data_IF_834156392633
#
_entry.id   IF_834156392633
#
_cell.length_a   1.000
_cell.length_b   1.000
_cell.length_c   1.000
_cell.angle_alpha   90.00
_cell.angle_beta   90.00
_cell.angle_gamma   90.00
#
_symmetry.space_group_name_H-M   'P 1'
#
loop_
_entity.id
_entity.type
_entity.pdbx_description
1 polymer ?
#
# COMPACT_ATOMS: atom_id res chain seq x y z
N UNK A 1 6.59 6.92 -31.32
CA UNK A 1 6.25 8.08 -29.92
C UNK A 1 6.98 7.57 -28.86
N UNK A 2 7.79 8.43 -28.40
CA UNK A 2 8.69 8.36 -26.84
C UNK A 2 7.69 7.57 -25.66
N UNK A 3 7.87 6.51 -25.07
CA UNK A 3 7.47 6.19 -24.31
C UNK A 3 6.90 7.03 -22.62
N UNK A 4 8.01 7.75 -22.35
CA UNK A 4 7.57 9.46 -21.97
C UNK A 4 6.31 10.03 -22.35
N UNK A 5 6.60 10.43 -23.87
CA UNK A 5 5.03 11.33 -24.17
C UNK A 5 3.81 10.39 -23.87
N UNK A 6 3.77 9.39 -24.37
CA UNK A 6 2.39 8.42 -23.54
C UNK A 6 2.19 8.80 -22.40
N UNK A 7 3.17 8.32 -21.39
CA UNK A 7 2.86 8.31 -19.92
C UNK A 7 2.40 9.66 -19.97
N UNK A 8 3.16 11.14 -19.96
CA UNK A 8 2.51 12.20 -19.52
C UNK A 8 1.38 12.22 -20.26
N UNK A 9 0.98 12.10 -21.34
CA UNK A 9 -0.61 11.87 -22.00
C UNK A 9 -1.37 11.72 -21.10
N UNK A 10 -1.05 10.22 -20.90
CA UNK A 10 -2.55 9.75 -20.18
C UNK A 10 -2.67 10.27 -18.43
N UNK A 11 -1.05 10.23 -18.07
CA UNK A 11 -1.08 10.95 -16.71
C UNK A 11 -2.09 12.24 -16.43
N UNK A 12 -1.87 13.00 -17.52
CA UNK A 12 -2.69 14.62 -17.54
C UNK A 12 -3.82 13.75 -17.68
N UNK A 13 -4.54 13.51 -18.44
CA UNK A 13 -5.72 12.41 -18.82
C UNK A 13 -6.57 12.43 -17.18
N UNK A 14 -5.19 11.33 -16.24
CA UNK A 14 -5.73 11.41 -15.04
C UNK A 14 -6.25 12.55 -13.98
N UNK A 15 -5.19 13.35 -14.20
CA UNK A 15 -5.75 14.61 -13.74
C UNK A 15 -7.26 15.50 -13.92
N UNK A 16 -7.66 14.80 -15.03
CA UNK A 16 -9.03 15.91 -15.30
C UNK A 16 -9.99 15.55 -14.45
N UNK A 17 -10.95 17.09 -14.14
CA UNK A 17 -11.97 17.07 -13.69
C UNK A 17 -12.97 15.65 -13.82
N UNK A 18 -13.45 15.16 -14.96
CA UNK A 18 -14.51 14.38 -15.04
C UNK A 18 -14.08 12.84 -14.71
N UNK A 19 -14.71 12.39 -13.41
CA UNK A 19 -14.57 10.82 -12.98
C UNK A 19 -14.59 10.01 -13.68
N UNK A 20 -15.74 9.36 -14.83
CA UNK A 20 -15.31 8.85 -15.47
C UNK A 20 -13.81 8.51 -16.56
N UNK A 21 -13.42 10.02 -16.84
CA UNK A 21 -12.23 9.66 -17.68
C UNK A 21 -11.21 9.46 -16.84
N UNK A 22 -11.12 10.13 -15.67
CA UNK A 22 -9.98 10.05 -14.53
C UNK A 22 -10.14 8.46 -14.37
N UNK A 23 -10.91 7.45 -14.09
CA UNK A 23 -10.95 6.12 -13.93
C UNK A 23 -10.39 5.50 -14.61
N UNK A 24 -10.92 5.40 -16.04
CA UNK A 24 -10.44 5.11 -17.37
C UNK A 24 -8.85 5.33 -17.71
N UNK A 25 -8.49 6.39 -17.45
CA UNK A 25 -7.22 7.23 -17.59
C UNK A 25 -6.64 6.62 -16.66
N UNK A 26 -6.76 6.59 -15.59
CA UNK A 26 -5.82 5.58 -14.45
C UNK A 26 -5.44 4.12 -14.88
N UNK A 27 -6.58 3.31 -14.96
CA UNK A 27 -6.46 1.89 -15.91
C UNK A 27 -5.39 1.99 -16.96
N UNK A 28 -5.87 3.31 -17.55
CA UNK A 28 -4.78 2.95 -18.88
C UNK A 28 -3.36 3.70 -18.68
N UNK A 29 -2.95 4.09 -16.95
CA UNK A 29 -1.87 4.46 -16.87
C UNK A 29 -0.94 3.35 -16.65
N UNK A 30 -1.48 2.88 -15.71
CA UNK A 30 -1.71 1.53 -15.16
C UNK A 30 -0.53 0.37 -16.40
N UNK A 31 -1.65 -0.23 -17.50
CA UNK A 31 -1.37 -0.67 -18.77
C UNK A 31 0.17 -0.10 -19.05
N UNK A 32 -0.02 1.19 -19.22
CA UNK A 32 1.46 2.05 -20.10
C UNK A 32 2.79 1.70 -19.38
N UNK A 33 2.55 1.93 -17.79
CA UNK A 33 3.72 1.78 -17.16
C UNK A 33 3.87 -0.01 -16.94
N UNK A 34 3.42 -0.65 -17.13
CA UNK A 34 3.47 -1.93 -17.07
C UNK A 34 3.70 -2.42 -18.70
N UNK A 35 3.44 -1.80 -19.79
CA UNK A 35 3.98 -2.47 -21.41
C UNK A 35 5.63 -1.55 -21.59
N UNK A 36 5.64 -0.63 -20.90
CA UNK A 36 6.66 -0.13 -21.42
C UNK A 36 8.20 -0.53 -20.54
N UNK A 37 7.69 -0.53 -18.92
CA UNK A 37 9.10 -1.61 -18.40
C UNK A 37 9.97 -0.40 -17.79
N UNK A 38 9.48 1.23 -17.76
CA UNK A 38 10.69 2.24 -18.08
C UNK A 38 10.87 2.50 -16.08
N UNK A 39 12.00 2.78 -16.29
CA UNK A 39 12.28 3.12 -14.60
C UNK A 39 12.40 4.28 -14.42
N UNK A 40 12.55 5.31 -15.33
CA UNK A 40 12.16 6.99 -15.22
C UNK A 40 10.85 7.53 -15.15
N UNK A 41 10.06 6.18 -15.22
CA UNK A 41 8.24 6.58 -15.18
C UNK A 41 7.92 7.11 -13.78
N UNK A 42 8.54 5.95 -12.64
CA UNK A 42 8.62 6.47 -11.21
C UNK A 42 8.53 7.74 -11.09
N UNK A 43 9.90 8.62 -11.55
CA UNK A 43 9.78 10.03 -11.01
C UNK A 43 9.21 11.22 -11.95
N UNK A 44 8.55 10.68 -12.62
CA UNK A 44 7.93 11.61 -13.44
C UNK A 44 6.30 11.39 -12.79
N UNK A 45 5.69 10.01 -12.52
CA UNK A 45 4.27 9.42 -12.53
C UNK A 45 4.41 9.71 -10.62
N UNK A 46 5.09 9.67 -9.89
CA UNK A 46 4.95 9.51 -8.41
C UNK A 46 4.44 10.64 -7.62
N UNK A 47 5.16 11.73 -7.87
CA UNK A 47 4.77 13.59 -7.44
C UNK A 47 3.13 13.29 -7.99
N UNK A 48 2.84 13.49 -8.89
CA UNK A 48 1.34 13.73 -9.36
C UNK A 48 0.23 12.69 -8.77
N UNK A 49 0.61 11.37 -8.59
CA UNK A 49 -0.33 10.53 -8.00
C UNK A 49 -0.43 10.98 -6.50
N UNK A 50 0.77 10.78 -5.94
CA UNK A 50 1.33 11.22 -4.62
C UNK A 50 0.29 12.81 -4.52
N UNK A 51 0.49 13.45 -5.62
CA UNK A 51 -0.80 14.80 -4.83
C UNK A 51 -2.57 14.08 -5.08
N UNK A 52 -2.70 13.33 -5.59
CA UNK A 52 -3.98 13.03 -5.85
C UNK A 52 -4.34 11.65 -4.80
N UNK A 53 -3.52 11.31 -4.15
CA UNK A 53 -3.96 10.61 -2.49
C UNK A 53 -4.13 11.96 -1.96
N UNK A 54 -3.03 12.67 -1.57
CA UNK A 54 -3.36 13.61 -0.51
C UNK A 54 -4.85 14.52 -0.63
N UNK A 55 -5.00 15.09 -1.71
CA UNK A 55 -6.34 15.67 -2.41
C UNK A 55 -7.27 14.86 -2.23
N UNK A 56 -7.53 13.40 -1.83
CA UNK A 56 -8.63 12.55 -1.39
C UNK A 56 -8.39 12.50 -0.03
N UNK A 57 -7.49 12.77 0.38
CA UNK A 57 -7.27 12.72 2.44
C UNK A 57 -8.18 13.99 2.59
N UNK A 58 -7.66 15.38 2.10
CA UNK A 58 -8.51 16.45 2.04
C UNK A 58 -9.57 17.10 2.10
N UNK A 59 -10.53 15.68 1.32
CA UNK A 59 -12.26 16.14 0.99
C UNK A 59 -12.91 15.53 1.58
N UNK A 60 -12.31 14.95 2.55
CA UNK A 60 -13.21 14.37 3.71
C UNK A 60 -12.81 14.46 4.89
N UNK A 61 -12.19 15.22 4.95
CA UNK A 61 -12.44 16.08 6.76
C UNK A 61 -13.18 16.97 6.95
N UNK A 62 -14.86 16.65 6.21
CA UNK A 62 -15.91 17.29 6.65
C UNK A 62 -16.42 16.04 7.45
N UNK A 63 -17.43 16.75 8.25
CA UNK A 63 -18.13 15.61 9.57
C UNK A 63 -18.72 14.66 9.08
N UNK A 64 -18.42 13.80 9.47
CA UNK A 64 -18.73 12.09 9.33
C UNK A 64 -20.24 11.95 9.37
N UNK A 65 -21.15 11.63 8.06
CA UNK A 65 -22.48 11.20 8.39
C UNK A 65 -21.95 9.78 8.16
N UNK A 66 -22.74 9.41 9.74
CA UNK A 66 -22.78 7.99 10.04
C UNK A 66 -24.23 7.95 9.42
N UNK A 67 -24.22 6.41 8.47
CA UNK A 67 -25.28 6.11 7.80
C UNK A 67 -25.12 5.23 6.76
N UNK A 68 -25.65 4.03 7.89
CA UNK A 68 -25.81 2.68 7.54
C UNK A 68 -26.86 2.43 7.03
N UNK A 69 -26.97 1.98 5.37
CA UNK A 69 -28.19 1.14 4.68
C UNK A 69 -29.91 1.45 4.87
N UNK A 70 -29.94 1.25 3.18
CA UNK A 70 -31.50 0.90 2.71
C UNK A 70 -31.95 2.24 1.74
N UNK A 71 -31.73 2.21 0.49
CA UNK A 71 -32.93 2.71 -0.54
C UNK A 71 -32.95 4.65 -0.68
N UNK A 72 -32.38 4.83 -2.13
CA UNK A 72 -32.50 5.62 -2.44
C UNK A 72 -31.82 6.39 -3.16
N UNK A 73 -31.29 5.24 -4.22
CA UNK A 73 -30.40 6.01 -5.95
C UNK A 73 -31.53 7.32 -6.74
N UNK A 74 -30.81 8.32 -6.28
CA UNK A 74 -30.77 9.51 -7.24
C UNK A 74 -30.93 10.44 -6.30
N UNK A 75 -29.32 11.09 -5.99
CA UNK A 75 -29.10 11.91 -6.20
C UNK A 75 -27.53 12.25 -6.68
N UNK A 76 -27.44 12.41 -8.18
CA UNK A 76 -26.84 12.51 -8.80
C UNK A 76 -25.36 13.95 -8.69
N UNK A 77 -25.44 14.27 -7.58
CA UNK A 77 -24.40 15.53 -7.14
C UNK A 77 -23.23 14.60 -7.21
N UNK A 78 -22.81 14.74 -8.52
CA UNK A 78 -21.50 14.33 -8.30
C UNK A 78 -20.63 15.09 -8.12
N UNK A 79 -19.87 14.61 -7.16
CA UNK A 79 -18.64 14.89 -6.19
C UNK A 79 -17.73 15.03 -7.62
N UNK A 80 -17.47 15.99 -8.29
CA UNK A 80 -16.17 16.49 -9.30
C UNK A 80 -15.06 16.60 -8.71
N UNK A 81 -15.19 15.92 -7.47
CA UNK A 81 -13.52 16.41 -6.40
C UNK A 81 -13.52 14.47 -6.01
N UNK A 82 -14.47 13.63 -6.58
CA UNK A 82 -14.05 11.86 -6.62
C UNK A 82 -13.04 11.71 -6.50
N UNK A 83 -11.89 11.00 -5.96
CA UNK A 83 -10.31 10.48 -6.65
C UNK A 83 -10.29 9.27 -6.48
N UNK A 84 -10.47 8.33 -7.24
CA UNK A 84 -10.26 6.23 -7.12
C UNK A 84 -9.46 6.28 -6.44
N UNK A 85 -8.88 6.42 -4.77
CA UNK A 85 -7.76 6.02 -4.43
C UNK A 85 -7.42 4.53 -5.27
N UNK A 86 -7.84 3.03 -4.79
CA UNK A 86 -7.82 2.13 -5.12
C UNK A 86 -6.75 2.04 -6.61
N UNK A 87 -7.52 3.06 -7.56
CA UNK A 87 -6.88 3.30 -9.21
C UNK A 87 -5.34 3.52 -8.75
N UNK A 88 -5.45 4.96 -8.23
CA UNK A 88 -4.25 5.15 -8.06
C UNK A 88 -3.26 4.58 -7.21
N UNK A 89 -3.85 3.98 -6.59
CA UNK A 89 -2.80 3.03 -5.72
C UNK A 89 -2.49 1.72 -6.88
N UNK A 90 -2.70 1.07 -7.49
CA UNK A 90 -3.02 0.57 -8.24
C UNK A 90 -1.53 0.96 -9.52
N UNK A 91 -1.65 2.45 -9.69
CA UNK A 91 -1.05 2.61 -10.91
C UNK A 91 0.42 3.06 -10.17
N UNK A 92 0.46 3.42 -8.67
CA UNK A 92 1.52 3.67 -7.90
C UNK A 92 2.45 1.99 -7.60
N UNK A 93 1.85 1.20 -7.57
CA UNK A 93 2.25 -0.21 -7.38
C UNK A 93 3.17 -0.33 -8.53
N UNK A 94 2.28 0.02 -9.79
CA UNK A 94 3.11 -0.65 -11.49
C UNK A 94 4.18 0.62 -11.33
N UNK A 95 4.10 1.90 -10.75
CA UNK A 95 5.72 2.28 -11.18
C UNK A 95 6.07 1.90 -9.73
N UNK A 96 6.14 0.97 -8.87
CA UNK A 96 7.09 1.26 -8.01
C UNK A 96 8.12 -0.50 -8.48
N UNK A 97 6.83 -1.65 -9.72
CA UNK A 97 7.54 -2.25 -10.36
C UNK A 97 8.41 -2.37 -10.95
N UNK A 98 8.79 -0.88 -11.65
CA UNK A 98 9.73 -0.58 -12.40
C UNK A 98 10.69 0.45 -11.85
N UNK A 99 10.70 1.03 -11.02
CA UNK A 99 11.52 2.19 -10.56
C UNK A 99 12.96 1.62 -9.72
N UNK A 100 14.31 2.36 -9.78
CA UNK A 100 14.85 1.92 -8.74
C UNK A 100 15.08 2.47 -7.74
N UNK A 101 16.17 1.54 -6.79
CA UNK A 101 16.12 1.77 -5.43
C UNK A 101 16.24 3.13 -4.92
N UNK A 102 17.33 3.85 -5.93
CA UNK A 102 17.45 4.87 -5.27
C UNK A 102 16.07 5.97 -5.39
N UNK A 103 15.30 5.56 -6.17
CA UNK A 103 14.20 6.96 -6.40
C UNK A 103 13.24 6.25 -5.06
N UNK A 104 13.13 4.96 -4.73
CA UNK A 104 11.74 4.78 -4.18
C UNK A 104 12.53 5.74 -2.78
N UNK A 105 13.69 4.90 -2.14
CA UNK A 105 14.21 5.48 -1.38
C UNK A 105 13.86 7.62 -0.94
N UNK A 106 14.38 7.89 -2.28
CA UNK A 106 14.33 9.43 -1.85
C UNK A 106 12.73 9.58 -1.75
N UNK A 107 11.51 8.68 -2.04
CA UNK A 107 10.38 9.10 -2.03
C UNK A 107 9.83 8.59 -1.16
N UNK A 108 10.87 7.88 0.25
CA UNK A 108 10.00 6.69 1.42
C UNK A 108 9.20 7.44 2.18
N UNK A 109 9.30 9.04 2.67
CA UNK A 109 8.08 9.37 3.54
C UNK A 109 7.20 9.57 2.57
N UNK A 110 6.95 10.16 1.49
CA UNK A 110 5.83 10.07 0.44
C UNK A 110 5.14 8.96 0.48
N UNK A 111 5.62 7.59 0.56
CA UNK A 111 5.63 6.59 0.42
C UNK A 111 4.37 5.98 1.94
N UNK A 112 5.06 6.04 2.55
CA UNK A 112 4.75 6.22 4.12
C UNK A 112 3.09 7.35 4.16
N UNK A 113 3.64 8.19 3.61
CA UNK A 113 1.97 9.37 3.38
C UNK A 113 0.82 8.45 2.70
N UNK A 114 1.20 7.71 1.71
CA UNK A 114 0.44 7.27 1.09
C UNK A 114 -0.22 6.11 2.04
N UNK A 115 0.42 5.19 2.20
CA UNK A 115 0.07 4.26 3.23
C UNK A 115 -0.95 4.64 4.14
N UNK A 116 -0.56 5.63 5.37
CA UNK A 116 -1.20 6.12 6.47
C UNK A 116 -2.99 6.87 5.83
N UNK A 117 -2.87 7.82 4.76
CA UNK A 117 -3.70 7.74 3.83
C UNK A 117 -4.70 6.48 3.62
N UNK A 118 -4.08 5.88 2.77
CA UNK A 118 -5.01 4.13 3.15
C UNK A 118 -5.44 3.38 3.77
N UNK A 119 -4.90 3.68 4.73
CA UNK A 119 -5.15 3.12 6.13
C UNK A 119 -6.21 3.98 7.01
N UNK A 120 -6.68 4.99 6.48
CA UNK A 120 -7.90 6.01 7.04
C UNK A 120 -8.86 5.12 7.72
N UNK A 121 -9.42 5.58 8.30
CA UNK A 121 -10.99 4.56 8.30
C UNK A 121 -12.08 4.90 7.53
N UNK A 122 -12.10 6.22 6.94
CA UNK A 122 -12.86 6.70 5.79
C UNK A 122 -13.12 6.08 4.58
N UNK A 123 -12.26 5.29 4.07
CA UNK A 123 -11.86 4.70 3.33
C UNK A 123 -12.33 3.48 2.91
N UNK A 124 -13.18 3.12 1.70
CA UNK A 124 -13.44 1.69 1.50
C UNK A 124 -12.63 0.56 1.60
N UNK A 125 -12.81 -0.64 2.60
CA UNK A 125 -12.17 -1.90 1.82
C UNK A 125 -11.26 -2.02 0.80
N UNK A 126 -12.17 -1.92 -0.27
CA UNK A 126 -11.41 -2.28 -1.61
C UNK A 126 -9.79 -1.08 -1.58
N UNK A 127 -9.83 -0.01 -1.19
CA UNK A 127 -8.39 0.96 -1.10
C UNK A 127 -7.53 0.03 -0.28
N UNK A 128 -7.79 -0.56 1.16
CA UNK A 128 -6.88 -1.44 2.53
C UNK A 128 -6.84 -2.36 1.28
N UNK A 129 -7.20 -3.42 0.12
CA UNK A 129 -6.90 -4.34 -0.89
C UNK A 129 -5.58 -3.65 -1.47
N UNK A 130 -6.31 -2.53 -2.30
CA UNK A 130 -4.98 -2.32 -2.99
C UNK A 130 -3.81 -1.47 -2.52
N UNK A 131 -3.79 -1.02 -1.01
CA UNK A 131 -3.00 -1.04 -0.41
C UNK A 131 -1.74 -1.72 -0.10
N UNK A 132 -2.51 -3.27 0.46
CA UNK A 132 -1.70 -4.51 1.02
C UNK A 132 -1.31 -4.87 -0.66
N UNK A 133 -1.48 -5.20 -1.34
CA UNK A 133 -1.23 -5.40 -2.62
C UNK A 133 0.12 -4.45 -3.25
N UNK A 134 -0.09 -3.18 -2.96
CA UNK A 134 1.28 -2.37 -2.80
C UNK A 134 2.07 -2.55 -2.34
N UNK A 135 2.24 -2.31 -0.92
CA UNK A 135 2.56 -2.81 0.50
C UNK A 135 3.60 -4.40 -0.08
N UNK A 136 3.22 -5.51 -0.58
CA UNK A 136 3.65 -6.76 -0.86
C UNK A 136 4.78 -6.94 -1.87
N UNK A 137 3.95 -5.47 -2.79
CA UNK A 137 5.17 -5.49 -4.17
C UNK A 137 6.42 -4.39 -3.48
N UNK A 138 5.78 -3.02 -2.88
CA UNK A 138 7.00 -2.94 -2.13
C UNK A 138 8.36 -3.67 -1.41
N UNK A 139 7.29 -4.81 -0.32
CA UNK A 139 8.39 -5.56 -0.07
C UNK A 139 9.35 -6.29 -0.81
N UNK A 140 8.38 -7.35 -1.61
CA UNK A 140 9.53 -7.72 -3.17
C UNK A 140 10.54 -6.88 -3.39
N UNK A 141 10.14 -5.70 -4.15
CA UNK A 141 11.38 -4.99 -4.43
C UNK A 141 12.02 -4.45 -3.19
N UNK A 142 11.78 -4.25 -2.38
CA UNK A 142 12.56 -3.92 -1.20
C UNK A 142 13.94 -5.31 -0.83
N UNK A 143 13.11 -6.46 -1.09
CA UNK A 143 13.90 -7.21 -0.73
C UNK A 143 15.05 -7.50 -1.76
N UNK A 144 14.47 -7.70 -3.23
CA UNK A 144 15.54 -7.80 -3.90
C UNK A 144 16.79 -6.75 -4.12
N UNK A 145 16.23 -5.49 -3.93
CA UNK A 145 17.70 -4.31 -3.03
C UNK A 145 18.05 -5.02 -2.13
N UNK A 146 17.89 -5.29 -1.27
CA UNK A 146 18.63 -5.57 0.48
C UNK A 146 19.72 -6.47 -0.42
N UNK A 147 19.41 -7.62 -1.37
CA UNK A 147 20.67 -8.61 -1.53
C UNK A 147 21.54 -7.52 -2.99
N UNK A 148 20.95 -7.28 -3.09
CA UNK A 148 21.86 -6.57 -4.99
C UNK A 148 22.71 -5.22 -4.59
N UNK A 149 21.70 -4.61 -3.32
CA UNK A 149 22.89 -3.73 -2.86
C UNK A 149 23.89 -3.91 -1.84
N UNK A 150 24.19 -5.08 -1.27
CA UNK A 150 24.63 -5.49 -0.17
C UNK A 150 26.50 -5.13 -0.56
N UNK A 151 27.07 -4.41 0.77
CA UNK A 151 28.35 -4.04 0.71
C UNK A 151 27.96 -2.33 0.21
N UNK A 152 26.89 -1.71 -0.39
CA UNK A 152 27.07 -0.09 -0.93
C UNK A 152 26.93 0.61 0.10
N UNK A 153 26.08 1.83 0.22
CA UNK A 153 25.92 2.88 1.08
C UNK A 153 24.26 2.92 0.88
N UNK A 154 23.74 2.20 -0.51
CA UNK A 154 22.46 2.29 -0.09
C UNK A 154 21.51 1.36 0.41
N UNK A 155 22.41 -0.31 1.15
CA UNK A 155 22.15 -0.85 2.16
C UNK A 155 21.25 -0.75 3.12
N UNK A 156 22.33 0.13 3.91
CA UNK A 156 22.20 1.23 5.02
C UNK A 156 20.46 1.75 4.95
N UNK A 157 20.26 2.01 3.88
CA UNK A 157 19.04 2.83 3.87
C UNK A 157 17.64 1.97 3.82
N UNK A 158 18.11 1.32 2.72
CA UNK A 158 16.81 0.11 2.79
C UNK A 158 16.61 -0.94 3.77
N UNK A 159 17.87 -1.64 4.70
CA UNK A 159 17.82 -1.84 6.26
C UNK A 159 16.86 -1.19 7.25
N UNK A 160 16.95 0.34 7.07
CA UNK A 160 16.11 1.18 7.74
C UNK A 160 14.83 1.63 6.90
N UNK A 161 14.54 1.76 6.13
CA UNK A 161 13.26 1.69 5.28
C UNK A 161 12.50 0.62 5.53
N UNK A 162 12.98 -0.76 5.58
CA UNK A 162 12.30 -2.28 5.83
C UNK A 162 11.85 -1.78 7.15
N UNK A 163 12.83 -1.88 8.08
CA UNK A 163 12.68 -1.33 9.92
C UNK A 163 11.12 -0.78 10.24
N UNK A 164 10.98 0.49 9.05
CA UNK A 164 10.14 1.67 9.55
C UNK A 164 8.87 1.36 9.07
N UNK A 165 8.94 0.31 7.54
CA UNK A 165 8.00 -0.32 7.03
C UNK A 165 7.18 -0.88 8.27
N UNK A 166 8.00 -2.26 8.26
CA UNK A 166 7.42 -3.09 9.69
C UNK A 166 7.01 -2.40 10.91
N UNK A 167 7.60 -1.52 11.66
CA UNK A 167 7.01 -1.00 12.87
C UNK A 167 6.18 0.02 12.75
N UNK A 168 5.38 0.90 11.39
CA UNK A 168 4.40 1.48 11.22
C UNK A 168 3.35 0.75 10.59
N UNK A 169 3.18 -0.10 9.73
CA UNK A 169 2.50 -0.73 9.13
C UNK A 169 1.77 -2.49 9.95
N UNK A 170 2.36 -2.94 10.49
CA UNK A 170 2.29 -4.01 11.13
C UNK A 170 1.05 -3.82 12.03
N UNK A 171 0.65 -2.76 12.89
CA UNK A 171 0.02 -2.29 13.71
C UNK A 171 -1.45 -2.25 13.35
N UNK A 172 -1.31 -1.56 12.23
CA UNK A 172 -2.30 -1.20 11.25
C UNK A 172 -2.94 -1.91 10.32
N UNK A 173 -2.16 -2.64 10.12
CA UNK A 173 -3.03 -4.01 9.13
C UNK A 173 -3.04 -4.94 10.76
N UNK A 174 -2.83 -4.93 11.66
CA UNK A 174 -3.60 -6.13 12.66
C UNK A 174 -4.47 -5.26 12.63
N UNK A 175 -5.19 -4.00 13.07
CA UNK A 175 -6.09 -3.30 13.26
C UNK A 175 -6.69 -3.30 12.11
N UNK A 176 -6.91 -3.17 10.80
CA UNK A 176 -7.82 -3.27 9.73
C UNK A 176 -8.30 -5.10 9.84
N UNK A 177 -7.49 -5.81 10.18
CA UNK A 177 -8.32 -7.03 10.74
C UNK A 177 -9.26 -7.36 11.70
N UNK A 178 -9.03 -6.43 12.87
CA UNK A 178 -10.11 -6.69 13.96
C UNK A 178 -11.01 -5.35 13.29
N UNK A 179 -11.20 -4.82 12.52
CA UNK A 179 -11.74 -3.55 12.59
C UNK A 179 -12.86 -3.90 11.35
N UNK A 180 -12.24 -4.97 10.29
CA UNK A 180 -13.28 -4.58 8.98
C UNK A 180 -13.68 -6.35 9.00
N UNK A 181 -14.96 -6.11 9.18
CA UNK A 181 -15.32 -7.60 8.90
C UNK A 181 -15.78 -8.49 7.51
N UNK A 182 -14.84 -7.94 6.79
CA UNK A 182 -15.06 -8.82 5.46
C UNK A 182 -14.05 -9.86 5.34
N UNK A 183 -14.03 -11.48 5.25
CA UNK A 183 -13.05 -12.22 5.36
C UNK A 183 -12.02 -12.04 4.09
N UNK A 184 -12.41 -11.72 2.98
CA UNK A 184 -11.25 -11.09 2.03
C UNK A 184 -10.28 -10.28 2.42
N UNK A 185 -10.51 -9.35 3.58
CA UNK A 185 -9.92 -8.24 3.50
C UNK A 185 -8.80 -9.14 4.96
N UNK A 186 -9.48 -9.89 5.95
CA UNK A 186 -9.10 -10.57 7.14
C UNK A 186 -7.28 -11.18 6.23
N UNK A 187 -7.85 -11.97 4.41
CA UNK A 187 -6.93 -13.18 4.27
C UNK A 187 -5.92 -12.27 3.56
N UNK A 188 -6.28 -10.91 2.91
CA UNK A 188 -5.13 -10.40 2.06
C UNK A 188 -3.93 -9.17 3.06
N UNK A 189 -4.97 -9.03 4.07
CA UNK A 189 -4.52 -8.21 5.32
C UNK A 189 -3.28 -9.05 6.19
N UNK A 190 -3.56 -10.30 6.44
CA UNK A 190 -2.94 -11.56 6.81
C UNK A 190 -1.53 -11.76 6.08
N UNK A 191 -2.35 -12.03 4.77
CA UNK A 191 -0.69 -12.30 4.20
C UNK A 191 0.27 -11.11 3.49
N UNK A 192 -0.71 -9.84 3.54
CA UNK A 192 0.32 -8.60 3.44
C UNK A 192 1.54 -8.06 4.76
N UNK A 193 0.58 -8.96 6.07
CA UNK A 193 1.53 -8.91 7.22
C UNK A 193 2.74 -9.85 7.53
N UNK A 194 2.43 -11.41 6.95
CA UNK A 194 3.46 -12.13 6.85
C UNK A 194 4.60 -11.82 5.50
N UNK A 195 4.10 -11.04 4.31
CA UNK A 195 5.74 -10.66 3.84
C UNK A 195 6.20 -9.75 4.15
N UNK A 196 5.41 -8.59 5.26
CA UNK A 196 6.84 -7.40 5.84
C UNK A 196 7.17 -8.34 6.80
N UNK A 197 6.33 -9.26 7.70
CA UNK A 197 7.04 -10.02 8.50
C UNK A 197 8.95 -10.93 7.75
N UNK A 198 8.51 -11.68 7.59
CA UNK A 198 9.48 -12.19 6.59
C UNK A 198 10.93 -11.25 6.29
N UNK A 199 10.11 -9.95 5.23
CA UNK A 199 10.95 -8.89 4.65
C UNK A 199 12.16 -8.50 6.25
N UNK A 200 11.06 -8.05 6.82
CA UNK A 200 11.68 -7.28 8.43
C UNK A 200 12.98 -8.61 8.82
N UNK A 201 12.29 -10.17 9.19
CA UNK A 201 13.53 -11.18 9.40
C UNK A 201 14.41 -11.42 8.83
N UNK A 202 14.59 -11.07 7.11
CA UNK A 202 16.20 -11.05 6.74
C UNK A 202 17.07 -9.74 7.23
N UNK A 203 16.74 -9.22 8.02
CA UNK A 203 17.56 -8.39 8.71
C UNK A 203 18.39 -8.93 9.86
N UNK A 204 19.47 -9.69 9.53
CA UNK A 204 20.42 -10.68 10.14
C UNK A 204 20.64 -10.03 12.03
N UNK A 205 19.93 -8.81 12.19
CA UNK A 205 20.63 -8.44 13.76
C UNK A 205 19.68 -8.18 14.19
N UNK A 206 18.45 -8.43 14.12
CA UNK A 206 17.25 -8.29 15.51
C UNK A 206 17.12 -9.54 16.13
N UNK A 207 17.31 -8.74 17.64
CA UNK A 207 16.13 -8.86 18.63
C UNK A 207 15.21 -8.42 18.42
N UNK A 208 13.75 -9.30 18.55
CA UNK A 208 12.53 -8.41 18.33
C UNK A 208 11.66 -8.36 19.46
N UNK A 209 12.08 -6.85 19.49
CA UNK A 209 11.96 -6.11 21.34
C UNK A 209 10.29 -5.52 21.54
N UNK A 210 9.64 -5.68 20.73
CA UNK A 210 8.19 -5.17 20.24
C UNK A 210 7.31 -6.27 20.98
N UNK A 211 7.24 -6.39 22.12
CA UNK A 211 6.50 -7.10 23.01
C UNK A 211 4.64 -7.03 22.80
N UNK A 212 4.67 -5.62 22.41
CA UNK A 212 3.04 -5.00 22.58
C UNK A 212 2.99 -5.89 21.44
N UNK A 213 3.36 -5.38 20.25
CA UNK A 213 2.49 -6.12 19.06
C UNK A 213 2.79 -7.87 19.09
N UNK A 214 3.83 -8.44 19.42
CA UNK A 214 3.47 -10.19 19.81
C UNK A 214 2.05 -10.05 20.28
N UNK A 215 1.90 -9.65 21.21
CA UNK A 215 0.50 -9.77 22.21
C UNK A 215 -0.37 -9.25 21.50
N UNK A 216 -0.27 -8.42 20.71
CA UNK A 216 -1.62 -8.09 19.93
C UNK A 216 -2.09 -9.20 18.49
N UNK A 217 -0.90 -9.36 18.46
CA UNK A 217 -0.98 -10.51 17.18
C UNK A 217 -1.60 -11.92 17.59
N UNK A 218 -0.91 -12.20 18.67
CA UNK A 218 -1.49 -13.51 19.55
C UNK A 218 -2.51 -13.35 19.60
N UNK A 219 -3.20 -12.64 20.19
CA UNK A 219 -4.99 -11.82 20.47
C UNK A 219 -5.87 -12.29 18.99
N UNK A 220 -5.10 -11.25 18.22
CA UNK A 220 -5.92 -11.43 16.90
C UNK A 220 -5.76 -12.86 16.14
N UNK A 221 -4.54 -13.62 15.88
CA UNK A 221 -4.65 -15.32 16.00
C UNK A 221 -5.96 -16.19 16.59
N UNK A 222 -6.03 -15.58 18.07
CA UNK A 222 -6.80 -16.57 18.70
C UNK A 222 -8.63 -15.92 18.23
N UNK A 223 -8.86 -15.00 18.15
CA UNK A 223 -10.03 -14.39 17.96
C UNK A 223 -10.23 -14.84 16.17
N UNK A 224 -9.13 -14.83 15.16
CA UNK A 224 -9.33 -14.83 13.83
C UNK A 224 -10.29 -16.42 13.46
N UNK A 225 -11.55 -16.26 12.74
CA UNK A 225 -12.26 -16.79 12.45
C UNK A 225 -12.22 -17.62 11.14
N UNK A 226 -11.15 -16.83 9.96
CA UNK A 226 -10.85 -17.08 8.24
C UNK A 226 -9.95 -18.37 9.17
N UNK A 227 -9.74 -19.74 8.41
CA UNK A 227 -9.02 -20.56 8.85
C UNK A 227 -7.56 -20.10 8.04
N UNK A 228 -8.01 -19.36 6.76
CA UNK A 228 -7.04 -19.01 5.76
C UNK A 228 -6.01 -18.06 5.93
N UNK A 229 -6.73 -17.25 6.53
CA UNK A 229 -6.00 -15.89 7.78
C UNK A 229 -5.34 -15.99 8.93
N UNK A 230 -6.16 -17.20 9.70
CA UNK A 230 -5.41 -17.76 10.38
C UNK A 230 -4.22 -18.61 10.55
N UNK A 231 -3.80 -19.34 9.25
CA UNK A 231 -2.57 -20.09 8.54
C UNK A 231 -1.56 -18.64 8.46
N UNK A 232 -1.71 -17.45 8.21
CA UNK A 232 -0.87 -16.68 7.90
C UNK A 232 -0.62 -15.80 8.98
N UNK A 233 -1.34 -15.83 10.08
CA UNK A 233 -1.26 -14.96 11.25
C UNK A 233 -0.56 -15.85 12.20
N UNK A 234 -0.09 -17.52 11.86
CA UNK A 234 0.20 -18.24 12.48
C UNK A 234 1.80 -18.31 12.16
N UNK A 235 2.07 -18.65 11.18
CA UNK A 235 3.53 -18.17 10.18
C UNK A 235 3.92 -16.73 10.84
N UNK A 236 3.19 -15.95 10.74
CA UNK A 236 4.01 -14.50 11.50
C UNK A 236 4.16 -14.87 12.94
N UNK A 237 3.57 -15.83 13.66
CA UNK A 237 4.29 -15.63 14.97
C UNK A 237 5.34 -17.29 15.37
N UNK A 238 5.29 -18.17 14.22
CA UNK A 238 6.32 -18.64 14.26
C UNK A 238 7.68 -18.24 13.82
N UNK A 239 7.60 -17.40 12.70
CA UNK A 239 8.67 -16.49 12.53
C UNK A 239 9.70 -15.44 13.81
N UNK A 240 8.45 -15.17 14.86
CA UNK A 240 8.97 -14.70 16.16
C UNK A 240 9.12 -15.49 17.03
N UNK A 241 8.94 -16.85 16.96
CA UNK A 241 9.14 -17.71 18.01
C UNK A 241 10.08 -18.62 17.39
N UNK A 242 10.79 -18.83 16.71
CA UNK A 242 12.35 -19.41 15.99
C UNK A 242 13.33 -18.53 16.16
N UNK A 243 13.15 -17.68 17.20
CA UNK A 243 14.54 -16.76 17.62
C UNK A 243 15.26 -17.55 18.76
N UNK A 244 14.69 -18.91 19.20
CA UNK A 244 15.43 -19.25 20.08
C UNK A 244 16.55 -20.62 19.64
#
# INVERSE_FOLDING_TARGET
MAPNTILTVVLSASMKKVKKYREVALSSLDQVIKAFGDPDFFNIAFPLLFEMCNSAASNRTGPASISNDAVKAESDVFDDSFVPLDKVLCCIMSIICVAEAKDILEQKNNLMCVFTVSFSPGYQWTVKLSAFSLIKELCSRLQSFFYDCEGTPLHSNINSFIRELFNSLSPRIIECISIVKIAQVHIAASECLLEITKLYRSLESLQWTNVAFKGELLHQYEVEKSEEAKSYLKKCIDIFENQD
#
